data_IF_276791707803
#
_entry.id   IF_276791707803
#
_cell.length_a   1.000
_cell.length_b   1.000
_cell.length_c   1.000
_cell.angle_alpha   90.00
_cell.angle_beta   90.00
_cell.angle_gamma   90.00
#
_symmetry.space_group_name_H-M   'P 1'
#
loop_
_entity.id
_entity.type
_entity.pdbx_description
1 polymer ?
#
# COMPACT_ATOMS: atom_id res chain seq x y z
N UNK A 1 -18.63 7.11 -5.11
CA UNK A 1 -17.41 6.48 -4.58
C UNK A 1 -17.72 4.84 -4.30
N UNK A 2 -17.35 3.99 -5.12
CA UNK A 2 -18.21 2.83 -4.83
C UNK A 2 -16.97 2.21 -3.94
N UNK A 3 -17.76 1.66 -2.66
CA UNK A 3 -17.28 1.23 -1.76
C UNK A 3 -17.27 -0.43 -1.62
N UNK A 4 -16.12 -1.32 -2.21
CA UNK A 4 -16.08 -2.65 -2.19
C UNK A 4 -16.22 -3.38 -1.22
N UNK A 5 -16.93 -4.77 -1.00
CA UNK A 5 -16.83 -5.36 0.20
C UNK A 5 -15.48 -6.44 0.58
N UNK A 6 -15.13 -6.07 1.55
CA UNK A 6 -13.70 -7.09 2.41
C UNK A 6 -14.01 -8.27 3.19
N UNK A 7 -14.02 -9.09 2.60
CA UNK A 7 -14.38 -10.20 3.66
C UNK A 7 -13.63 -10.45 4.95
N UNK A 8 -13.93 -11.03 5.59
CA UNK A 8 -13.21 -11.70 7.28
C UNK A 8 -12.06 -12.30 6.90
N UNK A 9 -12.19 -12.82 6.15
CA UNK A 9 -11.01 -13.67 5.89
C UNK A 9 -9.68 -13.14 5.37
N UNK A 10 -9.82 -12.16 4.34
CA UNK A 10 -9.12 -11.12 3.64
C UNK A 10 -8.45 -10.28 4.78
N UNK A 11 -9.45 -9.22 5.48
CA UNK A 11 -8.74 -8.61 6.73
C UNK A 11 -7.65 -9.67 7.41
N UNK A 12 -8.16 -10.25 8.02
CA UNK A 12 -7.64 -11.29 9.13
C UNK A 12 -5.65 -11.35 8.31
N UNK A 13 -5.90 -12.19 6.50
CA UNK A 13 -4.96 -12.63 5.99
C UNK A 13 -3.59 -11.17 5.80
N UNK A 14 -4.46 -9.95 5.61
CA UNK A 14 -3.68 -8.56 5.66
C UNK A 14 -3.55 -8.38 6.91
N UNK A 15 -4.13 -8.41 8.19
CA UNK A 15 -3.11 -8.27 9.28
C UNK A 15 -2.49 -9.04 9.85
N UNK A 16 -2.06 -10.42 9.22
CA UNK A 16 -0.05 -10.68 9.15
C UNK A 16 0.49 -10.01 9.07
N UNK A 17 1.71 -9.42 9.99
CA UNK A 17 2.42 -8.64 9.78
C UNK A 17 3.82 -8.98 8.17
N UNK A 18 3.27 -9.42 7.28
CA UNK A 18 4.19 -9.62 6.22
C UNK A 18 4.44 -8.31 5.35
N UNK A 19 5.65 -8.66 4.80
CA UNK A 19 6.00 -7.35 3.35
C UNK A 19 4.77 -8.20 2.39
N UNK A 20 4.51 -6.35 1.42
CA UNK A 20 4.23 -7.50 -0.03
C UNK A 20 5.37 -6.40 -1.37
N UNK A 21 4.91 -6.89 -1.98
CA UNK A 21 5.08 -6.20 -3.57
C UNK A 21 4.93 -4.75 -4.05
N UNK A 22 4.96 -4.12 -4.24
CA UNK A 22 4.27 -2.88 -4.88
C UNK A 22 4.97 -2.82 -6.51
N UNK A 23 4.09 -2.71 -7.30
CA UNK A 23 3.77 -2.51 -8.31
C UNK A 23 3.40 -1.05 -8.70
N UNK A 24 4.34 -0.14 -9.19
CA UNK A 24 4.07 1.30 -10.02
C UNK A 24 4.43 1.17 -11.56
N UNK A 25 4.07 2.40 -12.25
CA UNK A 25 4.34 2.04 -13.70
C UNK A 25 5.63 3.46 -13.50
N UNK A 26 6.70 2.97 -14.41
CA UNK A 26 7.64 4.15 -14.70
C UNK A 26 7.02 4.44 -15.89
N UNK A 27 7.51 6.04 -16.21
CA UNK A 27 7.19 7.17 -17.60
C UNK A 27 7.20 6.08 -18.87
N UNK A 28 7.73 5.17 -18.93
CA UNK A 28 8.04 4.91 -20.12
C UNK A 28 6.78 3.74 -19.94
N UNK A 29 5.92 3.43 -19.44
CA UNK A 29 5.23 2.20 -18.98
C UNK A 29 5.60 1.11 -18.61
N UNK A 30 6.62 1.05 -18.56
CA UNK A 30 7.35 -0.27 -17.62
C UNK A 30 7.18 -0.57 -16.18
N UNK A 31 6.81 -1.63 -15.62
CA UNK A 31 5.94 -2.12 -13.99
C UNK A 31 7.61 -2.00 -13.32
N UNK A 32 7.74 -1.12 -12.48
CA UNK A 32 9.03 -1.17 -11.21
C UNK A 32 7.82 -2.33 -10.18
N UNK A 33 8.68 -2.93 -9.41
CA UNK A 33 8.21 -3.70 -8.44
C UNK A 33 9.09 -3.95 -7.41
N UNK A 34 8.46 -3.96 -6.16
CA UNK A 34 9.13 -3.53 -4.99
C UNK A 34 8.80 -3.67 -3.95
N UNK A 35 9.73 -4.99 -3.16
CA UNK A 35 9.18 -5.52 -1.48
C UNK A 35 8.78 -4.25 -0.69
N UNK A 36 7.99 -3.62 -0.36
CA UNK A 36 7.70 -2.79 0.65
C UNK A 36 6.61 -3.46 2.00
N UNK A 37 7.04 -2.86 3.14
CA UNK A 37 6.04 -2.73 4.24
C UNK A 37 4.85 -2.23 3.83
N UNK A 38 3.70 -2.30 4.08
CA UNK A 38 2.66 -1.93 4.15
C UNK A 38 1.43 -1.09 5.41
N UNK A 39 0.37 -1.06 5.34
CA UNK A 39 -0.97 -0.99 5.96
C UNK A 39 -2.29 -1.19 5.17
N UNK A 40 -3.25 -1.82 5.60
CA UNK A 40 -4.34 -1.90 5.15
C UNK A 40 -5.58 -1.34 6.38
N UNK A 41 -5.77 -0.29 5.71
CA UNK A 41 -7.49 0.07 6.29
C UNK A 41 -8.64 0.04 6.15
N UNK A 42 -9.54 -1.14 6.37
CA UNK A 42 -10.49 -1.62 5.97
C UNK A 42 -11.74 -0.58 5.56
N UNK A 43 -11.58 0.05 6.75
CA UNK A 43 -12.87 1.40 6.84
C UNK A 43 -12.47 2.35 5.50
N UNK A 44 -11.04 2.67 5.29
CA UNK A 44 -11.22 3.61 4.05
C UNK A 44 -11.01 2.99 3.14
N UNK A 45 -10.34 2.18 3.00
CA UNK A 45 -10.43 1.14 1.50
C UNK A 45 -8.92 1.80 0.84
N UNK A 46 -7.95 1.88 1.90
CA UNK A 46 -6.34 2.08 1.57
C UNK A 46 -5.53 1.41 2.12
N UNK A 47 -4.84 1.09 1.07
CA UNK A 47 -3.52 0.42 1.37
C UNK A 47 -1.92 1.92 1.70
N UNK A 48 -1.57 1.81 2.83
CA UNK A 48 -0.42 2.75 2.84
C UNK A 48 0.98 2.19 2.81
N UNK A 49 1.56 3.33 2.25
CA UNK A 49 2.96 3.05 2.33
C UNK A 49 3.92 3.92 2.24
N UNK A 50 4.51 3.79 3.29
CA UNK A 50 5.70 5.06 3.97
C UNK A 50 7.24 5.04 2.88
N UNK A 51 7.71 5.72 2.59
CA UNK A 51 8.86 6.26 2.16
C UNK A 51 8.86 7.20 1.68
N UNK A 52 10.51 7.43 1.42
CA UNK A 52 11.05 8.80 0.71
C UNK A 52 10.83 9.11 -0.50
N UNK A 53 10.43 10.62 -0.85
CA UNK A 53 9.72 10.93 -2.15
C UNK A 53 10.69 10.98 -3.10
N UNK A 54 11.94 10.85 -3.06
CA UNK A 54 12.70 10.80 -4.16
C UNK A 54 12.92 9.25 -4.86
N UNK A 55 12.30 8.34 -4.13
CA UNK A 55 12.36 6.63 -4.82
C UNK A 55 11.70 6.41 -5.77
N UNK A 56 11.69 5.55 -6.27
CA UNK A 56 11.35 5.51 -7.86
C UNK A 56 10.36 4.70 -7.66
N UNK A 57 9.40 4.63 -6.52
CA UNK A 57 8.11 4.19 -6.50
C UNK A 57 6.85 5.62 -6.33
N UNK A 58 8.23 6.11 -5.19
CA UNK A 58 7.23 7.76 -5.15
C UNK A 58 6.76 8.44 -6.20
N UNK A 59 8.23 8.10 -6.92
CA UNK A 59 8.37 9.39 -8.28
C UNK A 59 7.38 8.89 -9.12
N UNK A 60 7.19 7.15 -9.40
CA UNK A 60 6.33 7.10 -10.29
C UNK A 60 4.77 7.10 -10.08
N UNK A 61 4.53 7.32 -9.04
CA UNK A 61 3.01 7.60 -8.16
C UNK A 61 3.29 9.44 -8.77
N UNK A 62 3.79 10.04 -7.99
CA UNK A 62 3.82 11.29 -8.32
C UNK A 62 3.26 12.16 -9.50
N UNK A 63 4.39 11.22 -10.71
CA UNK A 63 4.85 11.92 -11.96
C UNK A 63 3.35 11.76 -12.74
N UNK A 64 1.93 10.82 -12.49
CA UNK A 64 1.01 10.61 -12.93
C UNK A 64 -0.27 10.25 -11.53
N UNK A 65 -0.59 11.17 -10.69
CA UNK A 65 -1.32 11.09 -9.73
C UNK A 65 -2.50 10.13 -10.20
N UNK A 66 -3.15 9.04 -9.87
CA UNK A 66 -4.69 8.82 -9.80
C UNK A 66 -4.53 6.97 -10.62
N UNK A 67 -2.92 6.89 -11.06
CA UNK A 67 -2.77 5.84 -11.93
C UNK A 67 -2.44 5.00 -11.10
N UNK A 68 -3.50 3.66 -11.58
CA UNK A 68 -3.41 2.42 -11.21
C UNK A 68 -2.41 1.76 -10.64
N UNK A 69 -2.36 1.31 -9.21
CA UNK A 69 -1.38 0.87 -8.47
C UNK A 69 -1.82 -0.96 -7.87
N UNK A 70 -0.99 -1.42 -7.78
CA UNK A 70 -1.07 -3.09 -7.47
C UNK A 70 -0.14 -3.20 -6.14
N UNK A 71 -0.82 -4.00 -5.23
CA UNK A 71 0.36 -4.12 -3.88
C UNK A 71 -0.04 -6.05 -3.69
N UNK A 72 0.60 -6.67 -4.06
CA UNK A 72 0.30 -8.41 -3.12
C UNK A 72 0.92 -8.57 -2.04
N UNK A 73 0.38 -8.80 -1.08
CA UNK A 73 1.16 -10.00 0.23
C UNK A 73 0.55 -11.24 -0.31
N UNK A 74 1.98 -12.20 -0.55
CA UNK A 74 2.13 -13.44 -0.48
C UNK A 74 2.82 -14.14 0.35
N UNK A 75 1.96 -15.25 1.49
CA UNK A 75 2.59 -15.93 2.40
C UNK A 75 2.39 -17.31 1.81
N UNK A 76 3.38 -17.84 1.54
CA UNK A 76 3.39 -19.58 1.28
C UNK A 76 2.32 -19.58 -0.07
N UNK A 77 1.46 -20.10 -0.20
CA UNK A 77 0.48 -20.46 -1.35
C UNK A 77 -1.03 -19.61 -1.11
N UNK A 78 -0.49 -18.19 0.12
CA UNK A 78 -2.43 -17.62 0.18
C UNK A 78 -1.32 -16.55 -0.33
N UNK A 79 -2.22 -15.60 -0.84
CA UNK A 79 -1.96 -14.18 -1.40
C UNK A 79 -3.29 -13.46 -1.92
N UNK A 80 -2.99 -12.05 -1.75
CA UNK A 80 -4.07 -11.16 -2.30
C UNK A 80 -3.39 -9.68 -2.49
N UNK A 81 -4.07 -9.64 -3.95
CA UNK A 81 -3.55 -8.26 -3.97
C UNK A 81 -5.12 -7.26 -4.24
N UNK A 82 -4.54 -6.14 -3.85
CA UNK A 82 -5.15 -5.08 -3.86
C UNK A 82 -4.67 -3.67 -4.86
N UNK A 83 -5.50 -3.29 -5.55
CA UNK A 83 -5.45 -2.52 -6.92
C UNK A 83 -6.64 -0.94 -6.66
N UNK A 84 -5.83 -0.21 -7.24
CA UNK A 84 -7.06 0.92 -7.06
C UNK A 84 -5.27 2.38 -7.52
N UNK A 85 -6.26 3.14 -7.78
CA UNK A 85 -5.37 4.57 -7.70
C UNK A 85 -4.68 4.57 -6.83
N UNK A 86 -3.61 5.46 -7.20
CA UNK A 86 -2.46 5.97 -6.14
C UNK A 86 -2.10 7.17 -5.61
N UNK A 87 -1.91 8.08 -5.16
CA UNK A 87 -1.41 9.01 -4.54
C UNK A 87 -0.05 9.38 -3.41
N UNK A 88 0.31 10.75 -3.99
CA UNK A 88 1.77 10.75 -3.31
C UNK A 88 1.20 11.77 -2.04
N UNK A 89 1.18 11.98 -0.77
CA UNK A 89 0.93 12.65 0.13
C UNK A 89 2.32 13.11 1.45
N UNK A 90 2.17 14.10 1.41
CA UNK A 90 3.32 14.63 2.20
C UNK A 90 2.76 15.68 3.26
N UNK A 91 1.40 15.83 3.49
CA UNK A 91 0.78 16.22 4.69
C UNK A 91 0.78 15.59 5.79
N UNK A 92 1.55 16.08 7.01
CA UNK A 92 1.92 16.06 8.23
C UNK A 92 1.08 14.75 8.88
N UNK A 93 -0.04 14.90 8.97
CA UNK A 93 -1.51 13.95 9.49
C UNK A 93 -1.68 13.18 8.36
N UNK A 94 -1.41 12.69 7.28
CA UNK A 94 -1.33 11.72 6.48
C UNK A 94 -0.31 10.93 6.93
N UNK A 95 0.46 11.22 6.88
CA UNK A 95 2.09 10.63 7.50
C UNK A 95 1.85 10.31 8.45
N UNK A 96 1.28 10.85 9.67
CA UNK A 96 1.28 10.44 11.35
C UNK A 96 0.01 9.07 10.88
N UNK A 97 -0.94 9.01 10.58
CA UNK A 97 -1.66 8.02 10.29
C UNK A 97 -0.96 6.75 9.60
N UNK A 98 -0.16 6.39 8.42
CA UNK A 98 0.57 5.40 7.93
C UNK A 98 1.43 5.34 9.21
N UNK A 99 2.19 6.61 10.00
CA UNK A 99 2.87 6.05 10.92
C UNK A 99 2.15 4.99 11.74
N UNK A 100 1.21 5.76 12.39
CA UNK A 100 0.28 5.14 13.85
C UNK A 100 0.14 3.76 13.49
N UNK A 101 -0.54 3.67 11.68
CA UNK A 101 -0.70 1.85 11.35
C UNK A 101 0.62 1.10 11.09
N UNK A 102 1.38 1.72 11.02
CA UNK A 102 2.61 1.42 10.62
C UNK A 102 3.13 0.32 12.14
N UNK A 103 3.44 1.30 13.04
CA UNK A 103 3.46 0.61 14.60
C UNK A 103 2.79 -0.35 14.86
N UNK A 104 1.28 -0.12 14.32
CA UNK A 104 0.34 -1.05 14.79
C UNK A 104 0.27 -2.45 14.49
N UNK A 105 0.90 -2.43 13.17
CA UNK A 105 0.74 -4.00 12.38
C UNK A 105 2.40 -4.44 12.63
N UNK A 106 3.19 -3.73 12.60
CA UNK A 106 4.85 -4.21 12.65
C UNK A 106 5.72 -4.20 14.29
N UNK A 107 4.79 -3.86 14.95
CA UNK A 107 5.12 -3.91 16.55
C UNK A 107 6.34 -2.46 16.54
N UNK A 108 6.86 -1.74 15.83
CA UNK A 108 7.48 -0.56 16.37
C UNK A 108 7.50 0.44 14.90
N UNK A 109 7.77 1.45 15.70
CA UNK A 109 7.37 3.13 14.82
C UNK A 109 8.55 2.95 13.36
N UNK A 110 7.97 3.67 12.43
CA UNK A 110 8.99 3.47 11.21
C UNK A 110 9.94 4.46 11.27
N UNK A 111 11.23 4.47 10.78
CA UNK A 111 11.58 5.17 10.37
C UNK A 111 11.01 6.48 9.82
N UNK A 112 11.96 7.70 10.72
CA UNK A 112 11.17 9.04 10.27
C UNK A 112 12.11 9.98 9.28
N UNK A 113 12.94 9.68 8.46
CA UNK A 113 14.10 10.44 7.79
C UNK A 113 13.37 11.64 7.00
N UNK A 114 14.20 12.57 7.03
CA UNK A 114 13.81 13.68 5.99
C UNK A 114 13.49 13.25 4.80
N UNK A 115 12.01 13.89 4.09
CA UNK A 115 11.06 13.88 2.93
C UNK A 115 10.32 12.43 3.14
N UNK A 116 10.23 12.24 4.45
CA UNK A 116 8.99 11.21 4.18
C UNK A 116 7.69 11.34 3.45
N UNK A 117 7.22 10.51 2.88
CA UNK A 117 5.58 10.89 2.45
C UNK A 117 5.01 9.66 2.60
N UNK A 118 3.85 9.36 2.25
CA UNK A 118 2.94 8.58 2.01
C UNK A 118 1.98 8.13 0.57
N UNK A 119 2.58 6.89 0.11
CA UNK A 119 1.49 6.09 -0.87
C UNK A 119 0.49 5.70 -0.48
N UNK A 120 -0.69 6.47 -0.75
CA UNK A 120 -1.98 5.85 -0.32
C UNK A 120 -2.99 5.37 -2.20
N UNK A 121 -3.14 4.32 -1.87
CA UNK A 121 -3.82 3.19 -2.94
C UNK A 121 -5.21 2.98 -2.79
N UNK A 122 -6.35 3.78 -2.97
CA UNK A 122 -7.64 3.92 -3.11
C UNK A 122 -8.18 2.38 -3.89
N UNK A 123 -7.92 1.22 -2.87
CA UNK A 123 -8.77 -0.01 -2.91
C UNK A 123 -10.29 -0.10 -3.70
N UNK A 124 -9.97 -0.35 -4.91
CA UNK A 124 -11.18 -0.71 -5.64
C UNK A 124 -11.32 -2.12 -5.88
N UNK A 125 -10.49 -2.74 -5.96
CA UNK A 125 -10.04 -4.61 -6.32
C UNK A 125 -9.11 -4.90 -6.29
N UNK A 126 -9.92 -6.34 -5.11
CA UNK A 126 -9.85 -7.54 -4.61
C UNK A 126 -8.95 -8.69 -5.05
N UNK A 127 -8.22 -9.87 -5.60
CA UNK A 127 -7.74 -11.00 -5.92
C UNK A 127 -7.48 -11.75 -4.89
N UNK A 128 -7.66 -12.71 -4.46
CA UNK A 128 -6.92 -13.71 -3.81
C UNK A 128 -7.12 -15.13 -4.22
N UNK A 129 -6.07 -15.57 -3.78
CA UNK A 129 -6.33 -17.59 -3.52
C UNK A 129 -6.00 -17.88 -1.75
N UNK A 130 -7.05 -19.06 -1.47
CA UNK A 130 -6.45 -19.95 -0.53
C UNK A 130 -6.38 -19.34 0.58
N UNK A 131 -7.17 -18.13 0.89
CA UNK A 131 -7.14 -17.25 2.33
C UNK A 131 -8.85 -18.19 2.97
N UNK A 132 -8.42 -19.03 4.29
CA UNK A 132 -8.95 -19.74 4.93
C UNK A 132 -8.83 -19.10 6.69
#
# INVERSE_FOLDING_TARGET
MTSIPVSDLVEDFLAEPAVGTLTTTRPDGSPHVVAVRFTWDTVAKLARVLTIGTTRKARNVSADPGRRAALCQAVGFRWATLEGPATVLDAPERIAEGARRYAARYGSPPPTPPGLVVIEIAVDRITRLNLR
#
